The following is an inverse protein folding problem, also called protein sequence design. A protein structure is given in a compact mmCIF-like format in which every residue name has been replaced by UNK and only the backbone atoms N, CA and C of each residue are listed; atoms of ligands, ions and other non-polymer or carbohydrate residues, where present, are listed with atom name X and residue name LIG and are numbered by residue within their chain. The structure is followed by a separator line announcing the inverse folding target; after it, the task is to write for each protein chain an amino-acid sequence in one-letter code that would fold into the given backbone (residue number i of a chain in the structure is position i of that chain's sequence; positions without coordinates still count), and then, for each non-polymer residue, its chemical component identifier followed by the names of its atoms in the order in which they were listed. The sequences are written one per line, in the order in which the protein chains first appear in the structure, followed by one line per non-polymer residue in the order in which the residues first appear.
data_IF_913950698931
#
_entry.id   IF_913950698931
#
_cell.length_a   1.000
_cell.length_b   1.000
_cell.length_c   1.000
_cell.angle_alpha   90.00
_cell.angle_beta   90.00
_cell.angle_gamma   90.00
#
_symmetry.space_group_name_H-M   'P 1'
#
loop_
_entity.id
_entity.type
_entity.pdbx_description
1 polymer ?
#
# COMPACT_ATOMS: atom_id res chain seq x y z
N UNK A 1 13.99 -24.13 -6.83
CA UNK A 1 13.04 -22.96 -6.26
C UNK A 1 12.90 -21.80 -7.41
N UNK A 2 14.41 -20.84 -7.66
CA UNK A 2 14.11 -19.80 -8.71
C UNK A 2 13.39 -20.57 -10.13
N UNK A 3 14.60 -21.13 -10.89
CA UNK A 3 13.66 -21.88 -11.85
C UNK A 3 12.07 -22.16 -11.77
N UNK A 4 11.78 -22.53 -11.01
CA UNK A 4 9.64 -22.87 -11.21
C UNK A 4 9.06 -21.78 -10.78
N UNK A 5 9.82 -20.30 -10.14
CA UNK A 5 8.88 -18.95 -10.28
C UNK A 5 9.11 -18.45 -11.47
N UNK A 6 9.61 -19.16 -12.64
CA UNK A 6 9.63 -18.87 -14.14
C UNK A 6 8.58 -19.30 -14.90
N UNK A 7 7.87 -20.64 -14.86
CA UNK A 7 6.71 -21.30 -15.10
C UNK A 7 5.33 -21.35 -14.56
N UNK A 8 5.85 -20.62 -13.20
CA UNK A 8 4.58 -20.51 -12.78
C UNK A 8 4.24 -18.61 -12.48
N UNK A 9 3.11 -18.51 -13.27
CA UNK A 9 2.54 -17.16 -13.01
C UNK A 9 1.76 -16.89 -11.80
N UNK A 10 1.95 -15.21 -10.92
CA UNK A 10 1.23 -15.39 -9.83
C UNK A 10 0.71 -14.01 -10.03
N UNK A 11 -1.05 -14.19 -10.11
CA UNK A 11 -1.48 -12.79 -10.06
C UNK A 11 -2.28 -12.42 -9.03
N UNK A 12 -2.34 -10.92 -8.64
CA UNK A 12 -3.54 -10.27 -7.76
C UNK A 12 -4.57 -9.88 -8.49
N UNK A 13 -5.52 -10.24 -8.09
CA UNK A 13 -6.85 -9.92 -9.00
C UNK A 13 -7.83 -8.90 -7.79
N UNK A 14 -7.94 -7.45 -8.42
CA UNK A 14 -8.96 -6.78 -7.69
C UNK A 14 -10.19 -6.80 -8.21
N UNK A 15 -11.16 -6.86 -7.18
CA UNK A 15 -12.33 -6.79 -7.77
C UNK A 15 -13.74 -6.16 -7.44
N UNK A 16 -14.35 -5.35 -8.02
CA UNK A 16 -15.21 -4.29 -7.73
C UNK A 16 -14.67 -2.95 -7.91
N UNK A 17 -15.23 -1.55 -6.93
CA UNK A 17 -15.16 -0.18 -6.95
C UNK A 17 -13.65 0.29 -6.69
N UNK A 18 -12.63 -0.30 -7.23
CA UNK A 18 -11.28 -0.10 -6.81
C UNK A 18 -10.63 1.30 -7.37
N UNK A 19 -9.91 2.18 -6.21
CA UNK A 19 -9.92 3.47 -6.72
C UNK A 19 -10.91 4.65 -6.86
N UNK A 20 -12.22 4.30 -7.33
CA UNK A 20 -13.14 5.11 -7.88
C UNK A 20 -13.44 6.15 -6.86
N UNK A 21 -13.74 6.34 -5.34
CA UNK A 21 -14.03 6.84 -4.54
C UNK A 21 -12.61 8.01 -3.71
N UNK A 22 -13.15 9.13 -4.19
CA UNK A 22 -12.74 10.10 -3.99
C UNK A 22 -12.51 11.30 -2.01
N UNK A 23 -13.81 10.56 -1.88
CA UNK A 23 -14.30 11.20 -0.74
C UNK A 23 -13.20 10.01 0.59
N UNK A 24 -13.31 9.07 0.36
CA UNK A 24 -12.16 8.16 1.13
C UNK A 24 -11.14 8.49 1.39
N UNK A 25 -10.52 8.93 -0.37
CA UNK A 25 -9.07 9.22 0.15
C UNK A 25 -8.84 10.34 0.47
N UNK A 26 -9.81 11.66 0.37
CA UNK A 26 -9.61 12.75 0.91
C UNK A 26 -9.47 12.82 2.60
N UNK A 27 -10.43 11.88 2.97
CA UNK A 27 -10.30 11.80 4.53
C UNK A 27 -8.76 11.03 4.91
N UNK A 28 -8.59 10.21 4.32
CA UNK A 28 -7.26 9.41 5.23
C UNK A 28 -6.24 10.40 4.46
N UNK A 29 -6.16 11.25 3.24
CA UNK A 29 -5.66 12.62 3.35
C UNK A 29 -5.48 13.25 4.27
N UNK A 30 -6.39 13.82 4.66
CA UNK A 30 -6.55 14.93 6.15
C UNK A 30 -6.39 13.83 7.38
N UNK A 31 -6.24 13.46 7.61
CA UNK A 31 -6.21 12.21 8.72
C UNK A 31 -4.87 12.22 8.86
N UNK A 32 -3.72 11.78 7.54
CA UNK A 32 -2.07 12.01 7.88
C UNK A 32 -2.10 13.83 8.12
N UNK A 33 -2.35 14.49 7.30
CA UNK A 33 -2.03 16.17 7.69
C UNK A 33 -2.22 15.92 9.24
N UNK A 34 -3.52 15.67 9.58
CA UNK A 34 -3.60 15.78 11.05
C UNK A 34 -2.34 15.18 12.20
N UNK A 35 -2.24 13.69 11.92
CA UNK A 35 -1.30 13.25 12.50
C UNK A 35 0.22 13.85 12.37
N UNK A 36 0.71 14.52 11.09
CA UNK A 36 1.39 15.08 11.19
C UNK A 36 1.75 16.34 12.02
N UNK A 37 0.83 17.52 11.93
CA UNK A 37 0.28 18.41 12.79
C UNK A 37 0.18 18.44 14.20
N UNK A 38 -0.12 17.04 14.38
CA UNK A 38 -0.04 16.73 15.98
C UNK A 38 1.30 16.42 16.39
N UNK A 39 2.22 15.82 15.29
CA UNK A 39 3.71 15.19 16.02
C UNK A 39 4.31 16.92 15.85
N UNK A 40 4.03 17.78 15.10
CA UNK A 40 4.53 18.72 14.80
C UNK A 40 4.69 19.86 16.25
N UNK A 41 3.18 19.80 16.85
CA UNK A 41 2.70 20.75 17.86
C UNK A 41 3.20 19.84 19.20
N UNK A 42 3.34 18.83 19.33
CA UNK A 42 3.81 17.81 20.46
C UNK A 42 5.71 17.66 20.59
N UNK A 43 6.24 17.42 19.38
CA UNK A 43 7.51 17.45 19.24
C UNK A 43 8.27 18.24 19.08
N UNK A 44 8.26 19.60 17.82
CA UNK A 44 8.55 20.06 16.77
C UNK A 44 9.18 19.26 16.00
N UNK A 45 8.75 18.22 15.56
CA UNK A 45 9.67 17.03 14.97
C UNK A 45 8.75 17.47 13.00
N UNK A 46 9.03 17.72 12.40
CA UNK A 46 8.66 17.68 10.81
C UNK A 46 9.10 16.01 9.85
N UNK A 47 9.05 15.32 10.31
CA UNK A 47 9.69 13.81 10.21
C UNK A 47 8.18 13.37 9.54
N UNK A 48 6.97 13.16 9.90
CA UNK A 48 6.04 13.02 9.52
C UNK A 48 5.64 13.79 8.07
N UNK A 49 6.00 14.72 8.31
CA UNK A 49 5.36 15.88 7.17
C UNK A 49 6.36 15.65 5.71
N UNK A 50 7.29 15.55 5.98
CA UNK A 50 9.09 14.67 5.24
C UNK A 50 8.56 13.93 4.80
N UNK A 51 8.06 12.75 5.44
CA UNK A 51 7.98 11.12 4.73
C UNK A 51 6.56 11.56 4.10
N UNK A 52 5.58 12.02 4.38
CA UNK A 52 4.43 11.99 3.69
C UNK A 52 4.17 13.19 2.48
N UNK A 53 4.76 14.14 2.23
CA UNK A 53 5.24 15.03 0.91
C UNK A 53 6.22 14.14 0.21
N UNK A 54 7.05 13.40 0.64
CA UNK A 54 7.87 12.64 -0.23
C UNK A 54 7.19 11.41 -0.94
N UNK A 55 6.65 10.92 -0.42
CA UNK A 55 6.24 9.52 -0.64
C UNK A 55 4.83 9.68 -1.28
N UNK A 56 4.21 10.82 -0.90
CA UNK A 56 3.48 11.21 -1.41
C UNK A 56 3.88 11.83 -3.57
N UNK A 57 4.71 12.43 -3.61
CA UNK A 57 5.40 12.99 -4.37
C UNK A 57 5.69 11.61 -5.69
N UNK A 58 6.40 10.82 -4.86
CA UNK A 58 7.33 10.28 -5.91
C UNK A 58 6.12 8.75 -6.18
N UNK A 59 4.76 8.32 -5.15
CA UNK A 59 3.57 7.86 -5.55
C UNK A 59 3.20 8.38 -7.20
N UNK A 60 2.87 10.10 -6.92
CA UNK A 60 2.16 10.48 -7.84
C UNK A 60 2.74 10.67 -9.07
N UNK A 61 4.33 10.12 -8.96
CA UNK A 61 4.46 10.27 -10.12
C UNK A 61 4.95 9.12 -10.52
N UNK A 62 5.34 7.84 -9.90
CA UNK A 62 4.80 6.07 -10.31
C UNK A 62 3.44 6.35 -10.96
N UNK A 63 2.37 6.45 -10.54
CA UNK A 63 0.96 6.77 -10.84
C UNK A 63 0.95 7.13 -12.15
N UNK A 64 1.67 8.64 -12.38
CA UNK A 64 1.26 9.24 -13.95
C UNK A 64 2.47 8.30 -14.67
N UNK A 65 3.38 7.99 -14.70
CA UNK A 65 4.29 6.64 -15.24
C UNK A 65 3.35 5.84 -15.86
N UNK A 66 2.42 4.96 -14.62
CA UNK A 66 2.06 4.10 -15.03
C UNK A 66 0.72 3.98 -16.07
N UNK A 67 0.12 5.74 -15.73
CA UNK A 67 -0.81 5.99 -16.78
C UNK A 67 -0.30 6.58 -18.01
N UNK A 68 0.88 6.93 -18.22
CA UNK A 68 1.09 7.55 -19.59
C UNK A 68 1.51 6.18 -20.40
N UNK A 69 1.84 5.10 -19.46
CA UNK A 69 2.56 3.90 -20.26
C UNK A 69 1.48 2.55 -20.74
N UNK A 70 0.14 3.29 -20.27
CA UNK A 70 -1.20 2.02 -19.68
C UNK A 70 -0.84 1.54 -19.76
N UNK A 71 -0.15 0.99 -18.45
CA UNK A 71 0.38 0.02 -18.14
C UNK A 71 -1.17 -0.21 -16.75
N UNK A 72 -1.84 1.31 -16.64
CA UNK A 72 -2.84 0.97 -15.41
C UNK A 72 -4.31 2.34 -15.72
N UNK A 73 -4.97 1.45 -15.92
CA UNK A 73 -6.08 1.80 -16.04
C UNK A 73 -6.91 3.08 -14.93
N UNK A 74 -6.39 4.37 -14.73
CA UNK A 74 -7.12 5.22 -13.69
C UNK A 74 -8.58 5.10 -14.18
N UNK A 75 -9.31 4.55 -13.16
CA UNK A 75 -10.97 4.50 -13.16
C UNK A 75 -11.17 6.03 -13.23
N UNK A 76 -12.15 6.44 -13.26
CA UNK A 76 -12.91 7.43 -12.97
C UNK A 76 -13.13 7.87 -11.63
N UNK A 77 -12.78 8.87 -10.81
CA UNK A 77 -12.84 9.37 -9.53
C UNK A 77 -14.40 10.29 -9.16
N UNK A 78 -14.96 10.20 -8.44
CA UNK A 78 -15.83 10.94 -7.69
C UNK A 78 -16.15 10.98 -6.43
N UNK A 79 -16.14 12.64 -5.89
CA UNK A 79 -16.46 13.22 -4.90
C UNK A 79 -18.19 13.20 -5.01
N UNK A 80 -18.41 12.18 -3.78
CA UNK A 80 -20.14 11.73 -3.66
C UNK A 80 -20.53 12.73 -2.10
N UNK A 81 -21.46 14.00 -3.22
CA UNK A 81 -21.81 15.19 -2.01
C UNK A 81 -23.13 14.72 -0.67
N UNK A 82 -23.23 15.32 -0.23
CA UNK A 82 -24.36 14.86 1.00
C UNK A 82 -25.98 14.73 0.44
N UNK A 83 -26.25 14.77 -1.22
CA UNK A 83 -27.63 15.15 -1.47
C UNK A 83 -27.12 13.44 -2.86
N UNK A 84 -26.15 12.82 -2.41
CA UNK A 84 -25.82 11.59 -3.31
C UNK A 84 -25.11 12.32 -5.04
N UNK A 85 -24.80 13.16 -5.13
CA UNK A 85 -24.68 14.11 -6.42
C UNK A 85 -23.05 13.30 -6.25
N UNK A 86 -22.65 12.97 -7.58
CA UNK A 86 -21.68 12.79 -8.24
C UNK A 86 -20.84 13.39 -8.99
N UNK A 87 -19.58 14.05 -8.37
CA UNK A 87 -18.79 15.13 -9.37
C UNK A 87 -17.55 14.85 -9.57
N UNK A 88 -17.30 14.47 -11.11
CA UNK A 88 -16.27 13.80 -11.66
C UNK A 88 -14.50 14.84 -11.10
N UNK A 89 -13.64 13.99 -10.75
CA UNK A 89 -12.39 14.53 -10.31
C UNK A 89 -11.96 14.79 -11.57
N UNK A 90 -11.39 15.79 -11.64
CA UNK A 90 -9.86 16.08 -12.43
C UNK A 90 -9.08 14.63 -12.67
N UNK A 91 -8.75 14.28 -13.76
CA UNK A 91 -7.85 12.96 -13.87
C UNK A 91 -6.15 13.52 -12.91
N UNK A 92 -5.91 14.59 -13.14
CA UNK A 92 -4.66 14.83 -12.38
C UNK A 92 -4.90 14.90 -10.61
N UNK A 93 -5.73 15.56 -10.29
CA UNK A 93 -6.01 15.36 -8.62
C UNK A 93 -6.17 13.85 -8.17
N UNK A 94 -7.38 13.13 -9.22
CA UNK A 94 -7.24 11.65 -9.22
C UNK A 94 -5.63 11.04 -8.58
N UNK A 95 -4.90 11.05 -9.62
CA UNK A 95 -3.70 10.86 -9.71
C UNK A 95 -2.61 10.93 -8.10
N UNK A 96 -2.94 12.46 -8.15
CA UNK A 96 -2.32 12.99 -6.44
C UNK A 96 -3.16 12.56 -5.40
N UNK A 97 -4.12 11.86 -5.63
CA UNK A 97 -4.96 11.60 -4.31
C UNK A 97 -4.50 10.25 -4.44
N UNK A 98 -4.38 9.47 -5.21
CA UNK A 98 -4.09 7.71 -5.17
C UNK A 98 -2.80 7.61 -4.71
N UNK A 99 -1.29 8.94 -5.41
CA UNK A 99 -0.21 8.81 -4.37
C UNK A 99 -0.03 9.01 -3.43
N UNK A 100 -1.10 9.95 -2.63
CA UNK A 100 -0.96 10.49 -1.73
C UNK A 100 -1.46 9.64 -0.67
N UNK A 101 -2.75 8.67 -0.75
CA UNK A 101 -2.89 7.45 0.08
C UNK A 101 -2.30 6.67 -0.11
N UNK A 102 -1.54 5.81 -1.23
CA UNK A 102 -0.70 4.63 -1.87
C UNK A 102 0.48 5.24 -0.67
N UNK A 103 1.00 5.92 -1.20
CA UNK A 103 2.02 6.40 -0.59
C UNK A 103 2.27 7.11 0.98
N UNK A 104 1.77 8.46 0.62
CA UNK A 104 1.72 9.49 1.48
C UNK A 104 1.25 8.81 3.15
N UNK A 105 -0.32 8.21 3.38
CA UNK A 105 -1.01 7.95 4.19
C UNK A 105 -0.26 6.63 4.96
N UNK A 106 0.39 5.31 3.87
CA UNK A 106 1.43 4.84 4.60
C UNK A 106 2.56 4.70 5.11
N UNK A 107 3.33 5.45 4.38
CA UNK A 107 4.19 5.77 5.17
C UNK A 107 3.97 6.82 6.45
N UNK A 108 2.94 7.84 6.18
CA UNK A 108 3.05 8.78 7.63
C UNK A 108 2.33 7.91 8.68
N UNK A 109 1.48 6.89 8.75
CA UNK A 109 1.12 6.09 9.98
C UNK A 109 2.09 5.26 9.91
N UNK A 110 2.53 4.28 9.63
CA UNK A 110 3.52 3.52 9.37
C UNK A 110 4.63 4.49 10.46
N UNK A 111 5.30 5.25 10.43
CA UNK A 111 6.13 5.99 11.25
C UNK A 111 6.05 6.89 12.35
N UNK A 112 4.40 7.35 12.43
CA UNK A 112 3.83 8.10 13.41
C UNK A 112 3.52 6.94 14.68
N UNK A 113 2.84 6.33 14.08
CA UNK A 113 2.32 4.78 15.47
C UNK A 113 3.78 3.69 15.96
N UNK A 114 4.66 4.07 14.90
CA UNK A 114 5.67 2.91 14.88
C UNK A 114 6.45 3.99 15.72
N UNK A 115 6.98 5.09 15.99
CA UNK A 115 7.44 5.71 17.36
C UNK A 115 6.87 5.77 18.02
N UNK A 116 5.57 5.01 18.40
CA UNK A 116 4.55 5.73 19.73
C UNK A 116 4.17 4.56 20.06
N UNK A 117 4.53 3.08 19.46
CA UNK A 117 4.05 1.94 19.71
C UNK A 117 3.96 1.58 21.37
N UNK A 118 4.92 2.05 22.01
CA UNK A 118 4.97 1.81 23.77
C UNK A 118 3.89 2.68 24.76
N UNK A 119 3.80 3.94 23.77
CA UNK A 119 2.27 4.60 24.82
C UNK A 119 1.11 4.07 24.53
N UNK A 120 0.38 4.14 25.51
CA UNK A 120 -0.94 3.69 25.83
C UNK A 120 -2.13 4.44 24.77
N UNK A 121 -2.24 5.57 25.35
CA UNK A 121 -2.94 6.09 24.58
C UNK A 121 -2.40 6.24 22.62
N UNK A 122 -1.35 6.13 21.95
CA UNK A 122 -1.89 5.74 21.14
C UNK A 122 -1.51 4.77 20.49
N UNK A 123 -1.47 3.57 21.07
CA UNK A 123 -2.00 2.23 20.79
C UNK A 123 -3.27 1.86 20.91
N UNK A 124 -4.43 2.90 21.57
CA UNK A 124 -5.43 2.57 21.89
C UNK A 124 -5.99 3.59 20.38
N UNK A 125 -5.38 4.75 20.33
CA UNK A 125 -5.52 5.22 18.97
C UNK A 125 -5.27 4.52 17.53
N UNK A 126 -4.57 4.08 17.31
CA UNK A 126 -3.65 2.95 16.33
C UNK A 126 -5.15 1.95 16.03
N UNK A 127 -5.27 1.40 17.28
CA UNK A 127 -6.95 0.61 17.16
C UNK A 127 -7.97 1.11 16.71
N UNK A 128 -8.31 2.14 17.35
CA UNK A 128 -9.44 2.86 16.31
C UNK A 128 -9.10 3.07 14.95
N UNK A 129 -7.96 3.25 14.64
CA UNK A 129 -8.11 3.88 13.48
C UNK A 129 -8.21 2.20 12.83
N UNK A 130 -7.79 1.19 12.67
CA UNK A 130 -7.97 -0.67 12.51
C UNK A 130 -9.35 -0.50 12.05
N UNK A 131 -9.96 -0.31 13.58
CA UNK A 131 -11.16 -0.65 13.54
C UNK A 131 -12.70 -0.16 12.76
N UNK A 132 -11.63 1.51 12.28
CA UNK A 132 -12.40 2.21 11.15
C UNK A 132 -12.26 1.61 9.74
N UNK A 133 -10.91 1.15 9.67
CA UNK A 133 -10.47 0.17 8.00
C UNK A 133 -11.40 -1.03 8.38
N UNK A 134 -11.66 -1.43 8.97
CA UNK A 134 -12.61 -3.21 9.18
C UNK A 134 -14.23 -2.57 8.99
N UNK A 135 -14.58 -1.72 9.98
CA UNK A 135 -15.65 -1.48 9.25
C UNK A 135 -15.80 -0.73 8.13
N UNK A 136 -15.39 0.35 7.34
CA UNK A 136 -15.22 0.59 6.20
C UNK A 136 -15.21 -0.41 5.16
N UNK A 137 -14.44 -1.45 5.11
CA UNK A 137 -14.14 -2.60 4.40
C UNK A 137 -15.38 -3.68 4.50
N UNK A 138 -15.97 -3.84 5.60
CA UNK A 138 -17.80 -4.44 5.72
C UNK A 138 -18.47 -4.16 4.87
N UNK A 139 -18.69 -2.43 5.40
CA UNK A 139 -19.67 -1.96 4.16
C UNK A 139 -20.06 -2.08 3.22
N UNK A 140 -18.30 -2.03 2.28
CA UNK A 140 -18.46 -2.31 0.92
C UNK A 140 -19.45 -3.57 0.68
N UNK A 141 -19.98 -3.37 -0.39
CA UNK A 141 -20.99 -4.45 -1.47
C UNK A 141 -19.75 -5.05 -1.81
N UNK A 142 -20.02 -6.66 -2.42
CA UNK A 142 -19.24 -7.50 -3.20
C UNK A 142 -19.73 -6.84 -4.45
N UNK A 143 -18.73 -6.44 -5.23
CA UNK A 143 -19.12 -6.76 -7.08
C UNK A 143 -18.19 -7.55 -7.86
N UNK A 144 -19.03 -8.72 -8.42
CA UNK A 144 -17.88 -9.67 -8.64
C UNK A 144 -17.00 -8.87 -10.15
N UNK A 145 -17.16 -7.84 -10.80
CA UNK A 145 -16.08 -7.05 -12.01
C UNK A 145 -14.74 -7.28 -11.75
N UNK A 146 -14.28 -8.12 -12.21
CA UNK A 146 -13.08 -7.75 -12.52
C UNK A 146 -12.43 -5.99 -12.54
N UNK A 147 -11.86 -5.56 -11.68
CA UNK A 147 -11.13 -4.48 -11.66
C UNK A 147 -9.51 -4.02 -12.25
N UNK A 148 -8.65 -5.50 -11.99
CA UNK A 148 -7.82 -5.19 -12.00
C UNK A 148 -6.79 -6.79 -11.80
N UNK A 149 -6.10 -7.37 -12.73
CA UNK A 149 -5.28 -8.51 -12.42
C UNK A 149 -4.03 -7.89 -13.07
N UNK A 150 -2.79 -8.45 -12.07
CA UNK A 150 -1.67 -7.81 -12.30
C UNK A 150 -0.65 -9.15 -11.89
N UNK A 151 0.40 -9.61 -12.34
CA UNK A 151 1.35 -10.38 -12.20
C UNK A 151 1.89 -9.79 -10.73
N UNK A 152 2.47 -10.61 -10.42
CA UNK A 152 3.68 -10.12 -9.54
C UNK A 152 4.78 -10.33 -9.02
N UNK A 153 5.46 -11.45 -9.90
CA UNK A 153 6.39 -11.83 -9.92
C UNK A 153 7.36 -12.13 -11.68
N UNK A 154 6.99 -10.83 -12.33
CA UNK A 154 7.46 -10.72 -13.35
C UNK A 154 9.08 -10.71 -13.03
N UNK A 155 10.17 -10.75 -13.97
CA UNK A 155 11.46 -10.05 -14.06
C UNK A 155 11.37 -9.22 -13.70
N UNK A 156 11.54 -8.06 -14.25
CA UNK A 156 11.09 -6.90 -13.75
C UNK A 156 10.54 -6.86 -12.11
N UNK A 157 9.50 -6.92 -11.79
CA UNK A 157 9.09 -7.01 -10.24
C UNK A 157 9.97 -7.23 -9.41
N UNK A 158 10.66 -8.65 -9.59
CA UNK A 158 11.54 -9.54 -9.03
C UNK A 158 13.10 -8.51 -8.76
N UNK A 159 13.26 -8.02 -9.43
CA UNK A 159 14.67 -7.45 -9.79
C UNK A 159 14.47 -6.14 -8.96
N UNK A 160 13.43 -5.34 -9.41
CA UNK A 160 13.37 -3.94 -8.58
C UNK A 160 13.08 -4.44 -7.20
N UNK A 161 12.50 -5.38 -6.64
CA UNK A 161 11.84 -5.60 -5.53
C UNK A 161 13.16 -6.41 -4.78
N UNK A 162 14.23 -7.21 -5.06
CA UNK A 162 15.56 -7.26 -4.49
C UNK A 162 16.60 -6.31 -4.58
N UNK A 163 16.36 -5.32 -5.53
CA UNK A 163 17.25 -4.19 -5.56
C UNK A 163 17.12 -3.03 -4.39
N UNK A 164 15.39 -2.68 -3.82
CA UNK A 164 15.06 -2.00 -3.07
C UNK A 164 15.51 -3.01 -1.74
N UNK A 165 15.48 -4.10 -1.94
CA UNK A 165 15.43 -4.98 -0.37
C UNK A 165 16.86 -4.75 -0.14
N UNK A 166 17.65 -4.88 -0.72
CA UNK A 166 19.72 -4.64 -0.68
C UNK A 166 19.64 -3.26 -0.29
N UNK A 167 19.21 -2.58 -1.29
CA UNK A 167 19.45 -0.56 -0.78
C UNK A 167 19.21 -0.34 0.78
N UNK A 168 17.70 -0.88 1.40
CA UNK A 168 18.07 -0.59 2.50
C UNK A 168 18.42 -1.68 3.52
N UNK A 169 18.58 -3.13 3.27
CA UNK A 169 19.39 -3.59 4.16
C UNK A 169 20.87 -2.97 4.14
N UNK A 170 21.34 -2.59 3.12
CA UNK A 170 22.69 -2.01 3.45
C UNK A 170 22.49 -0.20 4.11
N UNK A 171 21.62 0.62 3.38
CA UNK A 171 21.62 1.48 4.40
C UNK A 171 21.75 0.92 6.08
N UNK A 172 20.50 -0.04 6.48
CA UNK A 172 20.74 -0.25 7.54
C UNK A 172 21.73 -0.68 8.51
N UNK A 173 22.08 -1.22 7.69
CA UNK A 173 23.92 -1.86 8.12
C UNK A 173 24.86 -0.38 8.38
N UNK A 174 24.88 0.48 7.72
CA UNK A 174 25.62 1.64 7.62
C UNK A 174 24.94 2.89 8.66
N UNK A 175 23.64 2.80 8.94
CA UNK A 175 23.15 3.67 9.67
C UNK A 175 22.44 2.64 11.03
N UNK A 176 23.11 1.28 11.51
CA UNK A 176 21.94 0.88 12.91
C UNK A 176 21.72 1.95 14.09
N UNK A 177 21.63 3.00 14.22
CA UNK A 177 20.75 4.25 15.22
C UNK A 177 19.39 4.04 14.75
N UNK A 178 19.25 3.78 13.84
CA UNK A 178 17.72 3.25 12.94
C UNK A 178 16.99 2.68 13.15
N UNK A 179 17.53 1.57 13.15
CA UNK A 179 17.28 0.33 13.34
C UNK A 179 15.54 -0.06 14.17
N UNK A 180 16.28 0.34 15.02
CA UNK A 180 14.68 0.26 16.19
C UNK A 180 13.19 1.20 15.43
N UNK A 181 13.76 2.26 14.81
CA UNK A 181 12.80 3.00 14.43
C UNK A 181 12.27 2.50 12.89
N UNK A 182 13.04 1.69 12.01
CA UNK A 182 12.86 1.25 10.75
C UNK A 182 12.10 0.10 11.00
N UNK A 183 12.20 -0.64 12.35
CA UNK A 183 11.59 -1.70 12.59
C UNK A 183 10.24 -1.61 13.04
N UNK A 184 9.65 -0.71 13.91
CA UNK A 184 9.02 -0.51 14.02
C UNK A 184 7.76 0.17 13.19
N UNK A 185 8.19 0.94 12.30
CA UNK A 185 7.40 1.38 11.19
C UNK A 185 6.98 0.24 10.49
N UNK A 186 8.03 -0.50 9.80
CA UNK A 186 7.83 -2.05 9.16
C UNK A 186 6.82 -2.63 9.99
N UNK A 187 7.23 -3.09 11.39
CA UNK A 187 5.65 -3.44 11.87
C UNK A 187 4.51 -3.14 11.71
N UNK A 188 4.22 -1.35 11.60
CA UNK A 188 2.88 -0.74 11.96
C UNK A 188 2.13 -1.18 10.43
N UNK A 189 3.14 -0.78 9.47
CA UNK A 189 2.75 -1.10 8.04
C UNK A 189 2.29 -2.72 7.59
N UNK A 190 3.41 -3.65 8.11
CA UNK A 190 3.19 -4.98 8.21
C UNK A 190 1.51 -5.53 8.93
N UNK A 191 1.03 -4.56 10.13
CA UNK A 191 0.22 -5.48 10.86
C UNK A 191 -1.06 -4.56 10.25
N UNK A 192 -1.18 -3.27 9.81
CA UNK A 192 -2.66 -2.55 9.21
C UNK A 192 -2.43 -3.64 7.92
N UNK A 193 -1.53 -3.41 7.19
CA UNK A 193 -1.51 -3.81 5.75
C UNK A 193 -2.05 -5.37 5.67
N UNK A 194 -2.07 -6.41 6.80
CA UNK A 194 -2.02 -7.85 7.08
C UNK A 194 -3.86 -7.59 7.04
N UNK A 195 -3.91 -7.04 7.75
CA UNK A 195 -5.63 -6.95 8.70
C UNK A 195 -6.41 -6.19 7.31
N UNK A 196 -5.99 -4.96 6.91
CA UNK A 196 -6.73 -4.76 5.38
C UNK A 196 -6.66 -5.84 4.82
N UNK A 197 -5.51 -6.94 3.90
CA UNK A 197 -5.36 -7.35 2.81
C UNK A 197 -6.24 -8.75 3.52
N UNK A 198 -6.40 -9.26 4.50
CA UNK A 198 -6.98 -10.13 5.06
C UNK A 198 -8.40 -10.20 4.85
N UNK A 199 -9.26 -9.30 5.14
CA UNK A 199 -10.78 -8.61 5.27
C UNK A 199 -10.54 -8.63 3.81
N UNK A 200 -10.11 -8.01 2.90
CA UNK A 200 -10.37 -7.95 1.47
C UNK A 200 -10.67 -8.89 0.30
N UNK A 201 -9.32 -9.84 1.32
CA UNK A 201 -9.93 -11.76 0.42
C UNK A 201 -11.02 -12.17 0.57
N UNK A 202 -11.23 -12.31 2.38
CA UNK A 202 -12.53 -12.81 2.92
C UNK A 202 -13.93 -11.74 2.15
N UNK A 203 -13.92 -10.83 1.66
CA UNK A 203 -14.75 -10.00 1.24
C UNK A 203 -14.93 -10.50 -0.33
N UNK A 204 -13.87 -10.73 -1.00
CA UNK A 204 -13.56 -11.48 -2.67
C UNK A 204 -13.45 -10.25 -3.12
N UNK A 205 -12.91 -8.73 -2.63
CA UNK A 205 -12.63 -8.07 -3.23
C UNK A 205 -10.89 -7.70 -3.50
N UNK A 206 -10.41 -8.85 -3.01
CA UNK A 206 -8.88 -9.24 -3.36
C UNK A 206 -8.74 -10.40 -3.27
N UNK A 207 -8.16 -11.02 -4.75
CA UNK A 207 -8.16 -13.21 -5.02
C UNK A 207 -7.29 -12.70 -5.42
N UNK A 208 -6.28 -14.42 -5.83
CA UNK A 208 -5.14 -14.89 -6.08
C UNK A 208 -5.37 -15.82 -7.27
N UNK A 209 -4.71 -15.94 -8.33
CA UNK A 209 -4.39 -16.84 -9.26
C UNK A 209 -3.06 -17.24 -9.73
N UNK A 210 -3.11 -18.49 -10.23
CA UNK A 210 -1.92 -19.43 -10.27
C UNK A 210 -1.98 -19.80 -11.52
N UNK A 211 -1.07 -19.08 -12.63
CA UNK A 211 -1.35 -20.12 -13.87
C UNK A 211 0.09 -20.70 -14.04
N UNK A 212 -0.14 -21.81 -14.93
CA UNK A 212 0.93 -22.33 -15.25
C UNK A 212 1.18 -22.34 -16.76
N UNK A 213 2.68 -22.39 -17.25
CA UNK A 213 3.31 -22.17 -18.48
C UNK A 213 3.61 -23.56 -18.64
N UNK A 214 2.59 -24.48 -19.68
CA UNK A 214 3.11 -25.72 -19.94
C UNK A 214 3.43 -25.93 -21.90
N UNK A 215 4.60 -25.30 -22.09
CA UNK A 215 4.50 -24.89 -23.76
C UNK A 215 3.59 -23.71 -23.79
N UNK A 216 3.16 -24.08 -24.98
CA UNK A 216 1.63 -23.76 -25.23
C UNK A 216 0.36 -23.64 -24.73
N UNK A 217 0.66 -24.40 -23.77
CA UNK A 217 -0.55 -24.50 -22.82
C UNK A 217 -0.91 -23.88 -21.59
N UNK A 218 -1.75 -23.32 -20.93
CA UNK A 218 -1.71 -22.11 -20.17
C UNK A 218 -2.82 -22.72 -19.22
N UNK A 219 -2.76 -23.29 -18.22
CA UNK A 219 -3.23 -24.00 -17.19
C UNK A 219 -3.51 -23.19 -16.14
N UNK A 220 -4.59 -22.96 -15.78
CA UNK A 220 -5.43 -22.25 -14.36
C UNK A 220 -5.36 -23.31 -13.37
N UNK A 221 -4.20 -22.98 -12.39
CA UNK A 221 -4.31 -24.08 -11.47
C UNK A 221 -5.68 -23.86 -10.32
N UNK A 222 -6.36 -24.44 -9.75
CA UNK A 222 -7.20 -24.69 -8.91
C UNK A 222 -7.10 -23.04 -7.43
N UNK A 223 -7.57 -22.38 -6.81
CA UNK A 223 -7.50 -21.88 -5.70
C UNK A 223 -6.71 -22.98 -4.69
N UNK A 224 -5.78 -22.31 -4.37
CA UNK A 224 -5.00 -22.79 -3.02
C UNK A 224 -4.38 -21.91 -1.92
N UNK A 225 -5.31 -22.51 -0.98
CA UNK A 225 -4.83 -21.42 0.56
C UNK A 225 -3.42 -21.12 0.71
N UNK A 226 -2.10 -22.26 0.66
CA UNK A 226 -0.95 -21.80 0.67
C UNK A 226 -0.34 -20.96 -0.48
N UNK A 227 -0.50 -20.88 -1.88
CA UNK A 227 -0.67 -20.54 -2.57
C UNK A 227 -1.02 -18.66 -2.42
N UNK A 228 -1.77 -18.43 -2.32
CA UNK A 228 -2.75 -17.25 -1.66
C UNK A 228 -2.23 -16.49 -0.63
N UNK A 229 -1.50 -17.34 0.55
CA UNK A 229 -0.85 -16.91 1.59
C UNK A 229 0.52 -16.24 1.06
N UNK A 230 1.22 -17.05 0.39
CA UNK A 230 2.34 -16.74 0.04
C UNK A 230 2.48 -15.60 -0.91
N UNK A 231 0.89 -15.31 -2.03
CA UNK A 231 1.18 -14.02 -2.71
C UNK A 231 0.78 -12.62 -1.86
N UNK A 232 -0.09 -12.98 -1.29
CA UNK A 232 -0.55 -11.77 -0.05
C UNK A 232 0.16 -11.42 0.34
N UNK A 233 0.81 -12.57 1.14
CA UNK A 233 2.06 -12.14 2.26
C UNK A 233 3.03 -11.66 1.31
N UNK A 234 3.61 -11.74 0.12
CA UNK A 234 4.89 -11.26 -0.67
C UNK A 234 4.29 -9.62 -0.56
N UNK A 235 3.07 -9.52 -0.96
CA UNK A 235 2.22 -8.21 -1.47
C UNK A 235 2.57 -7.38 -0.08
N UNK A 236 2.43 -7.68 1.33
CA UNK A 236 2.35 -7.14 2.11
C UNK A 236 4.02 -6.82 3.26
N UNK A 237 4.64 -7.72 3.26
CA UNK A 237 5.75 -8.09 3.56
C UNK A 237 7.01 -6.65 2.45
N UNK A 238 6.76 -7.34 1.15
CA UNK A 238 7.79 -7.07 -0.35
C UNK A 238 7.43 -5.35 -0.68
N UNK A 239 6.25 -5.24 -1.35
CA UNK A 239 6.02 -4.39 -1.99
C UNK A 239 5.13 -3.31 -1.08
N UNK A 240 4.44 -3.84 0.05
CA UNK A 240 4.24 -2.47 1.41
C UNK A 240 5.41 -2.51 2.18
N UNK A 241 5.79 -3.64 2.94
CA UNK A 241 6.54 -2.73 3.91
C UNK A 241 8.06 -2.68 3.23
N UNK A 242 8.32 -3.64 3.31
CA UNK A 242 10.06 -3.43 2.73
C UNK A 242 9.99 -1.56 1.91
N UNK A 243 9.00 -2.09 0.48
CA UNK A 243 9.85 -1.17 -0.36
C UNK A 243 9.48 0.09 0.08
N UNK A 244 8.33 0.48 0.88
CA UNK A 244 8.24 1.88 1.92
C UNK A 244 8.86 2.07 2.77
N UNK A 245 9.62 1.50 3.54
CA UNK A 245 11.35 1.57 4.36
C UNK A 245 12.08 2.22 3.70
N UNK A 246 12.01 1.97 1.92
CA UNK A 246 12.83 2.81 1.37
C UNK A 246 12.34 4.69 1.29
N UNK A 247 11.00 4.81 1.50
CA UNK A 247 10.66 6.49 1.45
C UNK A 247 11.53 7.02 3.16
N UNK A 248 11.37 5.80 4.34
CA UNK A 248 12.10 6.55 5.76
C UNK A 248 13.87 6.66 5.23
N UNK A 249 14.30 5.61 4.52
CA UNK A 249 15.91 6.24 4.11
C UNK A 249 16.04 7.24 3.03
N UNK A 250 14.77 7.72 2.47
CA UNK A 250 15.38 8.43 1.25
C UNK A 250 14.87 10.15 2.27
N UNK A 251 13.79 10.51 3.49
CA UNK A 251 12.83 11.38 3.70
C UNK A 251 13.91 11.62 5.35
N UNK A 252 14.36 10.93 5.98
CA UNK A 252 14.12 10.79 7.31
C UNK A 252 15.47 10.58 7.69
N UNK A 253 16.49 9.81 6.72
CA UNK A 253 17.94 9.54 7.18
C UNK A 253 18.73 10.70 7.42
N UNK A 254 18.78 11.33 6.72
CA UNK A 254 19.38 13.13 6.55
C UNK A 254 19.24 13.68 7.20
N UNK A 255 18.62 13.49 8.39
CA UNK A 255 18.10 14.57 9.47
C UNK A 255 17.78 14.13 10.72
#
# INVERSE_FOLDING_TARGET
MILTMIYQQFYIIRKGDFATDANKKIYYSLFTICLSLEEYINTGSTDCFRIMIGSTMIWTLIETILYITNTRVIKPMYITGPLKNKFLVPKYIALFLQGFQEGGVVTTFGLYFGDRLTRIRYFILFHLFITYIIINMNSKQNISNIASKRQINTVGSLLTMSSISMYNLITLHQHPEHFHRQFNMFFVMTYVCSIWTYIAYIKGFRTTETVLIHGDEIIVKPENNIDTFFILGYDVIFEISIAYITFYNLFILHY
#
